data_IF_337536924079
#
_entry.id   IF_337536924079
#
_cell.length_a   1.000
_cell.length_b   1.000
_cell.length_c   1.000
_cell.angle_alpha   90.00
_cell.angle_beta   90.00
_cell.angle_gamma   90.00
#
_symmetry.space_group_name_H-M   'P 1'
#
loop_
_entity.id
_entity.type
_entity.pdbx_description
1 polymer ?
#
# COMPACT_ATOMS: atom_id res chain seq x y z
N UNK A 1 -21.85 -19.09 15.74
CA UNK A 1 -21.63 -17.31 15.70
C UNK A 1 -20.04 -17.28 14.82
N UNK A 2 -19.80 -16.86 13.73
CA UNK A 2 -18.35 -17.12 13.22
C UNK A 2 -17.47 -15.86 13.22
N UNK A 3 -17.05 -15.44 13.70
CA UNK A 3 -15.77 -14.41 14.05
C UNK A 3 -15.18 -14.60 12.21
N UNK A 4 -16.25 -13.58 11.78
CA UNK A 4 -15.40 -13.10 10.41
C UNK A 4 -13.48 -12.23 10.84
N UNK A 5 -12.77 -13.02 11.08
CA UNK A 5 -11.57 -12.38 11.08
C UNK A 5 -11.36 -11.20 10.12
N UNK A 6 -11.78 -10.24 10.63
CA UNK A 6 -10.72 -9.29 9.97
C UNK A 6 -9.64 -9.59 9.65
N UNK A 7 -8.99 -9.19 8.26
CA UNK A 7 -7.80 -9.09 7.86
C UNK A 7 -6.97 -8.23 8.51
N UNK A 8 -6.87 -7.84 9.64
CA UNK A 8 -5.88 -6.69 10.15
C UNK A 8 -4.73 -6.77 10.26
N UNK A 9 -3.71 -6.33 9.48
CA UNK A 9 -2.55 -5.85 9.37
C UNK A 9 -1.41 -7.14 9.71
N UNK A 10 -1.43 -7.90 8.86
CA UNK A 10 0.02 -8.30 8.34
C UNK A 10 0.89 -6.59 8.01
N UNK A 11 1.78 -6.03 8.42
CA UNK A 11 2.37 -5.06 7.96
C UNK A 11 2.76 -5.85 6.61
N UNK A 12 1.89 -4.49 5.77
CA UNK A 12 2.16 -4.31 4.34
C UNK A 12 3.11 -3.50 3.71
N UNK A 13 4.57 -4.46 3.74
CA UNK A 13 5.28 -4.07 3.12
C UNK A 13 5.24 -3.81 2.14
N UNK A 14 5.03 -2.41 1.13
CA UNK A 14 5.36 -1.99 -0.06
C UNK A 14 6.74 -1.87 -0.74
N UNK A 15 6.62 -1.82 -2.39
CA UNK A 15 7.98 -1.41 -3.08
C UNK A 15 8.57 -0.25 -3.01
N UNK A 16 7.47 0.87 -1.99
CA UNK A 16 8.03 2.46 -1.85
C UNK A 16 7.74 2.53 -0.31
N UNK A 17 8.18 3.68 0.25
CA UNK A 17 7.32 4.23 1.51
C UNK A 17 6.28 4.93 0.33
N UNK A 18 5.40 5.02 1.21
CA UNK A 18 3.87 5.94 1.45
C UNK A 18 4.37 7.14 1.59
N UNK A 19 3.80 7.85 0.44
CA UNK A 19 4.27 9.37 0.47
C UNK A 19 3.91 10.38 1.22
N UNK A 20 4.31 10.87 2.29
CA UNK A 20 4.27 11.49 3.88
C UNK A 20 4.38 13.26 3.55
N UNK A 21 4.92 13.30 2.51
CA UNK A 21 5.11 15.23 2.38
C UNK A 21 4.31 15.41 1.17
N UNK A 22 3.75 16.87 0.91
CA UNK A 22 3.22 17.03 -0.02
C UNK A 22 4.35 17.74 -0.80
N UNK A 23 4.06 17.21 -1.99
CA UNK A 23 5.21 17.64 -3.34
C UNK A 23 5.60 19.25 -3.42
N UNK A 24 4.10 19.92 -3.41
CA UNK A 24 4.23 21.17 -3.82
C UNK A 24 5.04 22.18 -2.57
N UNK A 25 4.32 22.10 -1.13
CA UNK A 25 4.82 22.78 -0.17
C UNK A 25 5.69 21.55 1.37
N UNK A 26 5.72 20.89 1.08
CA UNK A 26 6.41 20.19 1.93
C UNK A 26 5.75 19.60 2.83
N UNK A 27 4.57 20.53 3.23
CA UNK A 27 3.72 20.12 4.48
C UNK A 27 3.00 18.84 4.84
N UNK A 28 2.60 18.58 5.93
CA UNK A 28 2.02 16.90 6.23
C UNK A 28 0.79 16.65 5.32
N UNK A 29 0.42 15.40 5.26
CA UNK A 29 -0.48 14.94 4.22
C UNK A 29 -1.52 13.72 4.85
N UNK A 30 -2.30 14.11 5.06
CA UNK A 30 -3.95 13.52 6.15
C UNK A 30 -4.40 12.70 5.01
N UNK A 31 -4.14 10.66 5.25
CA UNK A 31 -5.07 10.02 4.49
C UNK A 31 -6.57 10.41 4.45
N UNK A 32 -7.29 10.36 3.14
CA UNK A 32 -8.34 10.35 3.04
C UNK A 32 -9.43 9.65 2.48
N UNK A 33 -8.76 8.27 1.89
CA UNK A 33 -9.47 6.86 1.48
C UNK A 33 -8.03 6.28 1.14
N UNK A 34 -7.81 5.11 1.60
CA UNK A 34 -7.71 3.94 0.76
C UNK A 34 -8.83 3.15 0.24
N UNK A 35 -8.06 3.11 -1.14
CA UNK A 35 -9.02 2.09 -1.83
C UNK A 35 -8.04 1.10 -2.83
N UNK A 36 -9.00 -0.01 -2.54
CA UNK A 36 -8.07 -1.50 -2.97
C UNK A 36 -8.10 -1.58 -4.77
N UNK A 37 -7.18 -1.64 -4.60
CA UNK A 37 -7.05 -1.96 -6.32
C UNK A 37 -6.52 -3.21 -7.05
N UNK A 38 -6.29 -3.67 -8.29
CA UNK A 38 -5.80 -5.11 -8.57
C UNK A 38 -4.54 -5.46 -8.51
N UNK A 39 -4.41 -6.48 -7.93
CA UNK A 39 -2.92 -7.43 -8.08
C UNK A 39 -2.49 -6.80 -6.54
N UNK A 40 -3.76 -6.23 -5.38
CA UNK A 40 -3.12 -6.49 -4.10
C UNK A 40 -2.59 -5.01 -4.15
N UNK A 41 -2.50 -3.79 -5.29
CA UNK A 41 -2.23 -2.82 -5.18
C UNK A 41 -3.38 -1.27 -4.23
N UNK A 42 -2.74 -0.40 -3.77
CA UNK A 42 -3.49 0.08 -2.98
C UNK A 42 -3.76 1.86 -3.56
N UNK A 43 -4.82 2.70 -3.46
CA UNK A 43 -4.61 4.07 -3.91
C UNK A 43 -5.12 4.85 -2.71
N UNK A 44 -4.05 5.45 -2.72
CA UNK A 44 -4.39 6.08 -1.50
C UNK A 44 -4.32 7.68 -1.67
N UNK A 45 -5.47 7.92 -1.44
CA UNK A 45 -6.23 9.68 -1.64
C UNK A 45 -5.61 10.23 -0.25
N UNK A 46 -4.67 11.56 -0.14
CA UNK A 46 -4.20 12.49 0.47
C UNK A 46 -4.51 13.64 0.48
N UNK A 47 -5.02 14.93 1.82
CA UNK A 47 -4.82 15.59 1.51
C UNK A 47 -3.51 16.87 2.38
N UNK A 48 -3.18 17.37 1.63
CA UNK A 48 -1.99 18.57 2.07
C UNK A 48 -3.21 19.62 3.18
N UNK A 49 -2.59 19.30 4.61
CA UNK A 49 -3.04 19.64 5.59
C UNK A 49 -2.66 21.60 5.89
N UNK A 50 -1.74 21.37 5.38
CA UNK A 50 -1.04 23.08 5.05
C UNK A 50 -1.49 24.07 3.75
N UNK A 51 -1.40 23.66 2.39
CA UNK A 51 -1.87 23.98 1.00
C UNK A 51 -3.06 23.18 0.84
N UNK A 52 -3.60 22.30 1.42
CA UNK A 52 -5.24 21.72 0.66
C UNK A 52 -5.43 20.96 -0.42
N UNK A 53 -3.77 20.57 -1.11
CA UNK A 53 -4.17 19.82 -2.17
C UNK A 53 -4.16 18.47 -2.08
N UNK A 54 -4.90 17.78 -3.44
CA UNK A 54 -4.88 16.28 -2.98
C UNK A 54 -4.25 15.75 -3.95
N UNK A 55 -3.18 15.17 -3.47
CA UNK A 55 -2.31 13.93 -3.88
C UNK A 55 -2.95 12.50 -3.97
N UNK A 56 -2.66 11.40 -5.04
CA UNK A 56 -2.62 10.19 -5.10
C UNK A 56 -1.24 9.14 -5.11
N UNK A 57 -1.52 8.66 -3.63
CA UNK A 57 -0.19 7.63 -3.94
C UNK A 57 -0.78 6.25 -4.36
N UNK A 58 0.18 5.44 -5.33
CA UNK A 58 -0.04 4.52 -5.66
C UNK A 58 1.08 3.75 -4.69
N UNK A 59 0.05 2.23 -4.06
CA UNK A 59 1.40 1.70 -3.23
C UNK A 59 1.10 -0.20 -4.13
N UNK A 60 2.09 -0.80 -4.55
CA UNK A 60 2.39 -1.82 -5.10
C UNK A 60 2.70 -2.75 -3.62
N UNK A 61 2.24 -4.14 -3.75
CA UNK A 61 2.56 -4.67 -2.64
C UNK A 61 3.79 -5.25 -2.66
N UNK A 62 4.90 -5.16 -1.65
CA UNK A 62 6.51 -5.53 -2.20
C UNK A 62 5.64 -7.55 -2.20
N UNK A 63 5.31 -8.31 -3.38
CA UNK A 63 5.62 -9.25 -3.50
C UNK A 63 7.12 -10.11 -3.55
N UNK A 64 7.65 -10.69 -1.90
CA UNK A 64 8.92 -10.88 -2.48
C UNK A 64 8.52 -12.30 -3.63
N UNK A 65 9.55 -11.74 -4.21
CA UNK A 65 9.46 -13.38 -5.61
C UNK A 65 9.55 -14.34 -4.30
N UNK A 66 8.63 -15.04 -4.69
CA UNK A 66 8.63 -16.65 -3.52
C UNK A 66 10.15 -17.36 -4.23
N UNK A 67 10.15 -18.12 -2.93
CA UNK A 67 11.44 -19.24 -3.14
C UNK A 67 11.22 -19.93 -4.43
N UNK A 68 11.74 -19.81 -5.66
CA UNK A 68 11.42 -20.97 -6.59
C UNK A 68 12.16 -22.40 -6.06
N UNK A 69 12.24 -22.52 -4.87
CA UNK A 69 12.60 -24.07 -4.06
C UNK A 69 11.70 -24.98 -3.78
N UNK A 70 11.19 -25.69 -4.92
CA UNK A 70 10.41 -26.23 -5.31
C UNK A 70 10.91 -27.70 -5.93
N UNK A 71 10.72 -28.68 -6.12
CA UNK A 71 11.89 -29.85 -6.77
C UNK A 71 11.63 -29.92 -8.29
N UNK A 72 13.05 -30.01 -8.45
CA UNK A 72 13.04 -30.33 -10.02
C UNK A 72 12.61 -31.68 -10.22
N UNK A 73 11.04 -31.84 -10.77
CA UNK A 73 10.78 -32.92 -11.34
C UNK A 73 11.77 -33.35 -12.40
N UNK A 74 11.89 -34.63 -11.53
CA UNK A 74 12.62 -35.70 -12.27
C UNK A 74 11.54 -36.40 -13.46
N UNK A 75 11.60 -36.93 -14.99
CA UNK A 75 11.54 -38.17 -15.32
C UNK A 75 11.88 -38.03 -16.82
#
# INVERSE_FOLDING_TARGET
MSIIETDAARPRIYIRAVLSNCPECDGDLAVLRVIPGRAGCEYWAMRCSDCGGIHLDILEPHVPAGDDGGPLAAA
#
